data_IF_864560204782
#
_entry.id   IF_864560204782
#
_cell.length_a   1.000
_cell.length_b   1.000
_cell.length_c   1.000
_cell.angle_alpha   90.00
_cell.angle_beta   90.00
_cell.angle_gamma   90.00
#
_symmetry.space_group_name_H-M   'P 1'
#
loop_
_entity.id
_entity.type
_entity.pdbx_description
1 polymer ?
#
# COMPACT_ATOMS: atom_id res chain seq x y z
N UNK A 1 1.95 15.44 -22.30
CA UNK A 1 3.39 15.42 -21.45
C UNK A 1 3.02 15.41 -20.09
N UNK A 2 3.35 13.85 -19.92
CA UNK A 2 3.58 13.65 -18.36
C UNK A 2 4.75 13.63 -18.34
N UNK A 3 5.76 14.38 -16.70
CA UNK A 3 6.57 14.63 -16.78
C UNK A 3 6.61 13.28 -15.87
N UNK A 4 8.05 12.47 -16.93
CA UNK A 4 9.25 11.70 -15.91
C UNK A 4 9.46 11.92 -14.91
N UNK A 5 8.65 11.13 -13.67
CA UNK A 5 9.26 11.51 -12.02
C UNK A 5 10.93 10.89 -12.35
N UNK A 6 11.71 11.95 -11.44
CA UNK A 6 12.76 11.79 -11.04
C UNK A 6 12.99 10.12 -10.05
N UNK A 7 13.61 9.29 -10.37
CA UNK A 7 13.82 8.09 -9.62
C UNK A 7 13.97 8.25 -8.47
N UNK A 8 14.80 9.20 -7.78
CA UNK A 8 14.79 8.99 -6.05
C UNK A 8 13.28 9.88 -5.50
N UNK A 9 12.47 10.85 -6.48
CA UNK A 9 11.32 11.18 -6.25
C UNK A 9 9.96 9.81 -6.24
N UNK A 10 10.51 8.93 -7.24
CA UNK A 10 9.70 7.91 -7.20
C UNK A 10 9.75 6.87 -6.24
N UNK A 11 11.09 6.47 -6.13
CA UNK A 11 11.47 5.52 -4.76
C UNK A 11 11.07 6.15 -3.26
N UNK A 12 10.83 7.70 -3.45
CA UNK A 12 10.58 8.08 -2.05
C UNK A 12 9.23 8.22 -2.11
N UNK A 13 8.22 8.42 -3.26
CA UNK A 13 7.27 7.99 -3.10
C UNK A 13 6.54 6.80 -3.01
N UNK A 14 6.83 5.38 -3.71
CA UNK A 14 7.03 4.10 -3.28
C UNK A 14 7.06 3.67 -2.01
N UNK A 15 8.51 4.19 -1.30
CA UNK A 15 8.40 3.89 0.00
C UNK A 15 7.48 4.57 1.28
N UNK A 16 7.16 5.97 0.70
CA UNK A 16 6.31 6.35 1.51
C UNK A 16 4.63 5.54 1.42
N UNK A 17 4.11 5.28 0.29
CA UNK A 17 2.68 4.78 0.58
C UNK A 17 3.04 3.14 1.15
N UNK A 18 4.05 2.52 0.35
CA UNK A 18 4.56 0.86 1.44
C UNK A 18 4.73 1.42 3.15
N UNK A 19 5.07 2.77 3.61
CA UNK A 19 4.90 2.51 5.13
C UNK A 19 3.90 3.42 5.53
N UNK A 20 3.00 3.84 4.60
CA UNK A 20 1.98 4.40 5.14
C UNK A 20 0.90 2.66 5.32
N UNK A 21 0.81 1.96 4.14
CA UNK A 21 0.29 0.17 3.89
C UNK A 21 0.50 -0.20 5.14
N UNK A 22 2.16 -0.06 5.61
CA UNK A 22 2.30 -0.69 7.00
C UNK A 22 2.02 -0.40 8.43
N UNK A 23 2.17 1.17 8.04
CA UNK A 23 1.78 1.67 9.34
C UNK A 23 0.09 1.58 9.35
N UNK A 24 -0.61 1.94 8.74
CA UNK A 24 -1.72 1.57 8.91
C UNK A 24 -2.52 0.44 9.20
N UNK A 25 -2.01 -0.86 8.63
CA UNK A 25 -1.99 -2.30 8.80
C UNK A 25 -1.97 -2.75 10.19
N UNK A 26 -0.65 -2.33 10.75
CA UNK A 26 -0.13 -2.02 12.44
C UNK A 26 -1.35 -1.66 13.53
N UNK A 27 -1.92 -0.36 12.74
CA UNK A 27 -2.56 0.30 13.50
C UNK A 27 -3.58 -0.18 14.01
N UNK A 28 -4.39 -0.75 12.84
CA UNK A 28 -5.78 -0.78 13.00
C UNK A 28 -6.17 -2.72 12.70
N UNK A 29 -5.60 -3.25 11.39
CA UNK A 29 -5.55 -4.60 11.08
C UNK A 29 -4.75 -5.62 12.17
N UNK A 30 -3.84 -5.07 12.87
CA UNK A 30 -3.41 -6.82 13.56
C UNK A 30 -4.01 -6.26 15.02
N UNK A 31 -4.58 -5.39 15.86
CA UNK A 31 -5.48 -5.24 16.60
C UNK A 31 -6.84 -6.24 16.37
N UNK A 32 -7.52 -6.12 15.00
CA UNK A 32 -8.16 -6.38 14.82
C UNK A 32 -8.30 -7.93 14.23
N UNK A 33 -6.62 -8.01 13.36
CA UNK A 33 -6.61 -9.91 13.25
C UNK A 33 -6.53 -10.70 14.68
N UNK A 34 -6.14 -10.04 15.78
CA UNK A 34 -6.11 -10.27 17.10
C UNK A 34 -7.27 -10.88 17.56
N UNK A 35 -7.71 -10.07 17.45
CA UNK A 35 -9.23 -10.13 18.34
C UNK A 35 -10.19 -11.77 17.34
N UNK A 36 -9.57 -11.48 16.15
CA UNK A 36 -10.43 -12.98 15.07
C UNK A 36 -9.50 -14.32 14.99
N UNK A 37 -8.46 -14.02 15.79
CA UNK A 37 -7.89 -15.29 16.21
C UNK A 37 -7.98 -15.77 17.57
N UNK A 38 -8.20 -14.39 18.51
CA UNK A 38 -8.97 -15.07 19.67
C UNK A 38 -10.44 -15.54 19.30
N UNK A 39 -11.03 -15.71 18.06
CA UNK A 39 -12.34 -16.40 18.35
C UNK A 39 -13.66 -14.33 19.25
N UNK A 40 -13.17 -13.65 19.18
CA UNK A 40 -13.78 -12.48 19.47
C UNK A 40 -14.10 -11.75 18.61
N UNK A 41 -14.85 -12.35 17.74
CA UNK A 41 -15.17 -11.59 16.04
C UNK A 41 -16.47 -10.37 16.70
N UNK A 42 -15.87 -9.28 16.94
CA UNK A 42 -16.94 -8.02 16.87
C UNK A 42 -16.83 -7.57 15.50
N UNK A 43 -18.37 -7.13 15.05
CA UNK A 43 -18.56 -6.75 13.56
C UNK A 43 -17.40 -5.80 13.16
N UNK A 44 -17.37 -4.59 13.97
CA UNK A 44 -16.19 -3.46 14.25
C UNK A 44 -14.75 -3.85 13.55
N UNK A 45 -14.42 -5.53 14.07
CA UNK A 45 -12.97 -5.81 13.76
C UNK A 45 -12.90 -6.70 12.07
N UNK A 46 -13.94 -7.39 12.55
CA UNK A 46 -14.25 -7.71 10.68
C UNK A 46 -14.03 -6.38 9.42
N UNK A 47 -14.77 -5.17 10.32
CA UNK A 47 -14.43 -4.03 9.21
C UNK A 47 -13.08 -3.79 9.23
N UNK A 48 -12.31 -3.79 10.31
CA UNK A 48 -11.18 -2.88 10.07
C UNK A 48 -10.19 -3.46 9.71
N UNK A 49 -10.13 -5.23 9.73
CA UNK A 49 -9.42 -6.13 9.17
C UNK A 49 -9.72 -5.91 7.38
N UNK A 50 -11.34 -5.96 6.99
CA UNK A 50 -11.27 -5.81 5.48
C UNK A 50 -10.82 -3.90 5.27
N UNK A 51 -11.09 -3.55 5.79
CA UNK A 51 -10.17 -2.39 5.59
C UNK A 51 -8.98 -1.91 5.40
N UNK A 52 -7.99 -3.08 6.54
CA UNK A 52 -6.33 -3.10 6.47
C UNK A 52 -6.36 -3.52 5.29
N UNK A 53 -6.90 -4.20 4.76
CA UNK A 53 -6.15 -5.36 3.74
C UNK A 53 -6.83 -4.59 2.46
N UNK A 54 -7.22 -3.75 2.38
CA UNK A 54 -8.31 -2.71 1.27
C UNK A 54 -6.63 -1.76 1.01
N UNK A 55 -6.41 -0.94 2.30
CA UNK A 55 -6.03 0.15 2.40
C UNK A 55 -3.94 -0.81 2.00
N UNK A 56 -4.08 -1.28 2.74
CA UNK A 56 -2.77 -2.31 2.22
C UNK A 56 -2.30 -2.64 0.69
N UNK A 57 -3.49 -3.09 0.03
CA UNK A 57 -2.97 -3.04 -1.57
C UNK A 57 -2.86 -2.01 -2.22
N UNK A 58 -3.91 -1.20 -1.93
CA UNK A 58 -4.15 0.29 -2.80
C UNK A 58 -2.71 0.74 -3.01
N UNK A 59 -2.27 1.21 -1.67
CA UNK A 59 -1.07 1.27 -1.56
C UNK A 59 0.41 0.88 -2.23
N UNK A 60 0.38 -0.84 -1.66
CA UNK A 60 1.25 -1.49 -2.52
C UNK A 60 1.08 -1.56 -3.91
N UNK A 61 -0.10 -1.57 -4.51
CA UNK A 61 -0.24 -1.36 -5.80
C UNK A 61 -0.09 0.06 -6.33
N UNK A 62 -0.47 1.22 -5.63
CA UNK A 62 0.21 2.58 -5.82
C UNK A 62 1.80 2.75 -6.07
N UNK A 63 2.21 1.75 -5.09
CA UNK A 63 4.09 2.25 -4.92
C UNK A 63 4.21 1.42 -6.01
N UNK A 64 4.31 0.05 -6.42
CA UNK A 64 4.32 -0.24 -8.05
C UNK A 64 4.16 0.20 -9.40
N UNK A 65 3.15 0.42 -9.23
CA UNK A 65 2.62 1.67 -10.22
C UNK A 65 3.91 2.89 -10.49
N UNK A 66 3.88 3.24 -9.38
CA UNK A 66 4.98 4.28 -9.16
C UNK A 66 6.59 4.13 -10.05
N UNK A 67 6.79 2.70 -9.28
CA UNK A 67 8.08 1.82 -9.84
C UNK A 67 7.70 1.78 -11.18
N UNK A 68 7.59 0.94 -11.41
CA UNK A 68 6.64 0.43 -12.96
C UNK A 68 6.83 1.55 -14.27
N UNK A 69 5.90 2.57 -14.03
CA UNK A 69 5.66 3.37 -14.90
C UNK A 69 7.68 4.27 -15.39
N UNK A 70 7.87 4.11 -14.32
CA UNK A 70 9.57 4.53 -14.27
C UNK A 70 11.00 3.58 -14.78
N UNK A 71 10.70 2.21 -14.64
CA UNK A 71 11.22 0.86 -15.38
C UNK A 71 10.84 0.61 -16.19
N UNK A 72 9.74 0.59 -16.95
CA UNK A 72 9.38 0.01 -17.90
C UNK A 72 9.26 1.46 -19.29
N UNK A 73 8.61 2.14 -18.27
CA UNK A 73 9.02 3.71 -19.44
C UNK A 73 10.23 4.28 -19.96
N UNK A 74 11.21 3.28 -20.45
CA UNK A 74 12.42 2.91 -20.86
C UNK A 74 12.60 2.67 -22.44
N UNK A 75 11.21 2.59 -23.22
CA UNK A 75 11.33 1.91 -24.42
C UNK A 75 10.24 2.33 -25.27
N UNK A 76 9.92 3.38 -25.12
CA UNK A 76 9.04 4.26 -26.20
C UNK A 76 9.84 5.42 -26.79
N UNK A 77 11.14 5.80 -26.78
CA UNK A 77 11.54 6.92 -27.45
C UNK A 77 13.23 6.02 -28.00
N UNK A 78 12.91 4.96 -28.58
CA UNK A 78 13.65 4.76 -29.94
C UNK A 78 12.54 4.59 -31.20
#
# INVERSE_FOLDING_TARGET
MTKKLNLHQATYLAVVAQTLAVGYFSWAGLPALELVVKGKMLPQSMYDLVLAFLVYSVFTVAGYAVLDERLTGKDEDE
#
